data_IF_106763723566
#
_entry.id   IF_106763723566
#
_cell.length_a   1.000
_cell.length_b   1.000
_cell.length_c   1.000
_cell.angle_alpha   90.00
_cell.angle_beta   90.00
_cell.angle_gamma   90.00
#
_symmetry.space_group_name_H-M   'P 1'
#
loop_
_entity.id
_entity.type
_entity.pdbx_description
1 polymer ?
#
# COMPACT_ATOMS: atom_id res chain seq x y z
N UNK A 1 -11.63 -0.93 2.90
CA UNK A 1 -11.25 0.47 3.08
C UNK A 1 -9.77 0.89 1.90
N UNK A 2 -9.63 1.86 1.79
CA UNK A 2 -8.68 2.52 0.53
C UNK A 2 -7.34 3.05 0.81
N UNK A 3 -6.78 2.74 0.84
CA UNK A 3 -5.41 3.41 0.60
C UNK A 3 -5.25 4.73 -0.33
N UNK A 4 -4.82 5.64 0.24
CA UNK A 4 -4.54 7.17 -0.69
C UNK A 4 -3.34 7.36 -0.32
N UNK A 5 -2.87 8.64 -1.76
CA UNK A 5 -1.94 9.46 -1.94
C UNK A 5 -1.44 10.42 -0.52
N UNK A 6 -2.57 10.68 0.07
CA UNK A 6 -2.00 11.99 1.30
C UNK A 6 -2.21 10.91 2.66
N UNK A 7 -2.61 9.43 2.65
CA UNK A 7 -1.69 8.94 3.91
C UNK A 7 -0.08 8.68 3.83
N UNK A 8 0.27 8.37 5.02
CA UNK A 8 2.04 8.24 5.22
C UNK A 8 1.88 6.52 4.90
N UNK A 9 3.39 6.34 4.83
CA UNK A 9 4.10 5.42 4.38
C UNK A 9 4.17 4.11 5.59
N UNK A 10 4.56 5.12 6.91
CA UNK A 10 4.52 4.38 8.16
C UNK A 10 3.23 4.10 8.57
N UNK A 11 2.15 4.97 8.75
CA UNK A 11 0.52 4.90 8.86
C UNK A 11 0.11 3.66 8.33
N UNK A 12 0.50 3.49 7.10
CA UNK A 12 -0.06 2.33 6.16
C UNK A 12 0.41 1.18 6.71
N UNK A 13 1.56 1.20 6.82
CA UNK A 13 2.16 -0.43 7.57
C UNK A 13 2.00 -0.52 8.81
N UNK A 14 1.34 0.49 9.62
CA UNK A 14 1.01 0.33 11.11
C UNK A 14 -0.84 -0.05 10.87
N UNK A 15 -1.46 0.77 9.80
CA UNK A 15 -2.48 0.03 9.87
C UNK A 15 -3.03 -1.43 9.54
N UNK A 16 -2.11 -1.72 8.42
CA UNK A 16 -1.68 -2.50 7.23
C UNK A 16 -0.44 -3.12 7.01
N UNK A 17 0.15 -4.31 8.21
CA UNK A 17 1.45 -4.65 8.43
C UNK A 17 1.90 -5.42 6.80
N UNK A 18 0.63 -5.81 6.51
CA UNK A 18 1.12 -6.56 5.01
C UNK A 18 1.47 -5.61 3.93
N UNK A 19 1.22 -4.60 4.13
CA UNK A 19 1.95 -3.49 3.17
C UNK A 19 3.75 -3.15 3.13
N UNK A 20 4.06 -3.35 4.29
CA UNK A 20 5.57 -3.29 4.35
C UNK A 20 6.44 -4.02 3.70
N UNK A 21 6.13 -4.79 3.15
CA UNK A 21 6.58 -5.97 2.08
C UNK A 21 6.57 -4.92 0.36
N UNK A 22 5.99 -4.59 0.45
CA UNK A 22 5.10 -3.49 -1.15
C UNK A 22 5.83 -2.22 -1.11
N UNK A 23 6.47 -1.35 0.03
CA UNK A 23 6.97 -0.70 -0.21
C UNK A 23 8.19 -0.67 0.08
N UNK A 24 8.88 -1.77 0.62
CA UNK A 24 10.57 -2.35 0.24
C UNK A 24 10.62 -2.75 -1.08
N UNK A 25 9.67 -3.32 -2.52
CA UNK A 25 9.87 -3.28 -3.63
C UNK A 25 9.94 -2.39 -4.70
N UNK A 26 9.07 -1.34 -4.13
CA UNK A 26 9.42 0.27 -4.80
C UNK A 26 10.23 0.68 -4.36
N UNK A 27 11.36 1.08 -3.38
CA UNK A 27 12.27 1.35 -2.54
C UNK A 27 12.08 2.50 -2.32
N UNK A 28 10.84 2.32 -1.23
CA UNK A 28 9.48 3.54 -1.02
C UNK A 28 10.42 3.52 0.43
N UNK A 29 10.63 4.54 1.43
CA UNK A 29 11.22 4.53 3.19
C UNK A 29 10.28 5.01 3.27
N UNK A 30 9.90 4.03 4.64
CA UNK A 30 8.79 4.29 5.75
C UNK A 30 8.94 5.85 6.77
N UNK A 31 8.03 6.41 6.33
CA UNK A 31 7.71 8.07 6.41
C UNK A 31 7.20 8.33 7.33
N UNK A 32 6.61 9.32 7.95
CA UNK A 32 5.67 10.17 8.26
C UNK A 32 4.80 11.35 7.24
N UNK A 33 6.21 11.57 6.32
CA UNK A 33 5.75 12.15 4.89
C UNK A 33 4.37 11.32 4.01
N UNK A 34 3.26 12.11 3.49
CA UNK A 34 2.35 11.59 2.82
C UNK A 34 3.36 11.33 1.27
N UNK A 35 2.17 9.55 1.05
CA UNK A 35 2.92 9.23 -0.75
C UNK A 35 3.26 10.78 -1.68
N UNK A 36 2.11 11.46 -1.91
CA UNK A 36 2.29 11.80 -2.81
C UNK A 36 3.40 12.92 -2.50
N UNK A 37 3.85 13.03 -1.86
CA UNK A 37 5.72 14.31 -1.39
C UNK A 37 6.37 13.41 -1.36
N UNK A 38 6.78 11.85 -1.16
CA UNK A 38 7.64 11.51 -0.78
C UNK A 38 8.50 10.29 -2.24
N UNK A 39 7.18 10.17 -2.63
CA UNK A 39 7.36 9.38 -3.91
C UNK A 39 6.60 10.41 -4.76
N UNK A 40 7.83 9.92 -6.47
CA UNK A 40 7.33 10.39 -7.77
C UNK A 40 5.68 10.19 -8.29
N UNK A 41 5.12 11.18 -9.02
CA UNK A 41 4.19 11.16 -9.85
C UNK A 41 3.44 9.66 -10.40
N UNK A 42 4.93 9.29 -10.77
CA UNK A 42 4.77 7.85 -11.97
C UNK A 42 4.80 6.87 -11.03
N UNK A 43 5.36 6.47 -10.37
CA UNK A 43 5.48 5.45 -9.16
C UNK A 43 3.84 5.40 -8.10
N UNK A 44 3.85 6.40 -7.92
CA UNK A 44 2.62 6.39 -6.75
C UNK A 44 1.44 6.31 -7.64
N UNK A 45 0.81 5.98 -8.64
CA UNK A 45 -0.53 5.03 -8.67
C UNK A 45 -0.21 3.49 -9.07
N UNK A 46 1.21 3.24 -9.28
CA UNK A 46 1.34 1.64 -9.53
C UNK A 46 1.36 1.07 -8.55
N UNK A 47 2.04 1.79 -7.12
CA UNK A 47 2.20 1.35 -5.70
C UNK A 47 0.98 1.53 -4.90
N UNK A 48 0.19 2.71 -5.01
CA UNK A 48 -1.56 2.45 -4.91
C UNK A 48 -2.59 1.73 -5.66
N UNK A 49 -2.02 1.06 -6.33
CA UNK A 49 -2.78 -0.15 -7.15
C UNK A 49 -2.12 -1.27 -6.16
N UNK A 50 -0.97 -1.53 -5.91
CA UNK A 50 -0.49 -3.27 -5.41
C UNK A 50 -0.78 -2.81 -3.71
N UNK A 51 -0.79 -1.66 -3.56
CA UNK A 51 -1.32 -1.45 -1.66
C UNK A 51 -2.96 -1.75 -1.78
N UNK A 52 -3.40 -1.13 -2.52
CA UNK A 52 -4.95 -1.44 -2.42
C UNK A 52 -5.09 -2.97 -2.78
N UNK A 53 -4.99 -3.59 -3.64
CA UNK A 53 -4.62 -5.21 -3.69
C UNK A 53 -4.41 -5.91 -2.51
N UNK A 54 -3.37 -5.41 -2.05
CA UNK A 54 -3.44 -6.29 -0.55
C UNK A 54 -4.08 -6.34 0.49
N UNK A 55 -4.63 -4.93 0.72
CA UNK A 55 -5.25 -4.46 1.58
C UNK A 55 -6.73 -5.15 1.32
N UNK A 56 -6.86 -5.39 -0.15
CA UNK A 56 -8.53 -5.66 -1.22
C UNK A 56 -8.32 -7.41 -0.92
N UNK A 57 -7.25 -8.01 -1.28
CA UNK A 57 -7.36 -9.07 -1.34
C UNK A 57 -7.05 -9.98 0.10
N UNK A 58 -6.65 -9.12 1.13
CA UNK A 58 -7.23 -9.59 2.30
C UNK A 58 -8.93 -9.85 2.72
N UNK A 59 -9.48 -9.22 1.86
CA UNK A 59 -11.15 -10.35 2.06
C UNK A 59 -11.55 -10.91 0.97
N UNK A 60 -10.89 -11.11 -0.16
CA UNK A 60 -10.99 -12.02 -0.94
C UNK A 60 -10.34 -13.58 -0.75
N UNK A 61 -11.03 -13.95 0.42
CA UNK A 61 -11.51 -15.51 0.66
C UNK A 61 -11.01 -16.39 -0.46
N UNK A 62 -9.96 -16.97 -0.94
CA UNK A 62 -9.83 -18.24 -1.31
C UNK A 62 -11.33 -19.24 -1.05
N UNK A 63 -12.30 -19.18 -1.65
CA UNK A 63 -13.55 -19.89 -1.57
C UNK A 63 -12.78 -21.08 -2.75
N UNK A 64 -11.54 -21.90 -2.51
CA UNK A 64 -11.81 -23.21 -2.83
C UNK A 64 -12.82 -23.83 -2.32
N UNK A 65 -13.77 -24.22 -3.32
CA UNK A 65 -14.78 -25.15 -3.47
C UNK A 65 -16.32 -24.90 -3.58
N UNK A 66 -17.03 -25.11 -4.85
CA UNK A 66 -17.62 -25.28 -5.52
C UNK A 66 -18.79 -25.36 -6.45
#
# INVERSE_FOLDING_TARGET
MVIQSNMSSKAIVEAWESTAPIFVKFNVPLTYKTLESAIESEILPSLLVELNAAVGSSTETCVEGG
#
